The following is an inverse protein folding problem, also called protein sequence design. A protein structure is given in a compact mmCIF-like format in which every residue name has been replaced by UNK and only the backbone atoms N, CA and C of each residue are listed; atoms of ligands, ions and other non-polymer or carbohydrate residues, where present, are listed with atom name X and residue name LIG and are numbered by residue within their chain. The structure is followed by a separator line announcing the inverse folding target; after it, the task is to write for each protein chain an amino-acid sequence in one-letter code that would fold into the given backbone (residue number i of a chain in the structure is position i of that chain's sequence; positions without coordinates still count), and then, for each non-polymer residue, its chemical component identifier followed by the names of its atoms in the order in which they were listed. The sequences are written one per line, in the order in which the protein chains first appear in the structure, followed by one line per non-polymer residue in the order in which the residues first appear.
data_IF_523412470360
#
_entry.id   IF_523412470360
#
_cell.length_a   1.000
_cell.length_b   1.000
_cell.length_c   1.000
_cell.angle_alpha   90.00
_cell.angle_beta   90.00
_cell.angle_gamma   90.00
#
_symmetry.space_group_name_H-M   'P 1'
#
loop_
_entity.id
_entity.type
_entity.pdbx_description
1 polymer ?
#
# COMPACT_ATOMS: atom_id res chain seq x y z
N UNK A 1 -2.85 -11.96 11.06
CA UNK A 1 -1.69 -12.33 10.78
C UNK A 1 -1.20 -13.63 9.88
N UNK A 2 -1.39 -14.38 8.97
CA UNK A 2 -1.31 -15.14 8.08
C UNK A 2 -2.09 -16.82 9.01
N UNK A 3 -2.95 -16.97 8.91
CA UNK A 3 -4.10 -18.30 9.69
C UNK A 3 -3.88 -19.31 8.03
N UNK A 4 -2.23 -20.00 8.15
CA UNK A 4 -2.32 -21.25 7.68
C UNK A 4 -1.80 -22.55 8.60
N UNK A 5 -3.14 -23.60 8.71
CA UNK A 5 -2.66 -24.53 9.65
C UNK A 5 -2.44 -25.47 8.64
N UNK A 6 -1.37 -26.42 9.83
CA UNK A 6 -0.13 -27.49 9.14
C UNK A 6 -1.52 -29.34 8.71
N UNK A 7 -1.04 -29.95 7.83
CA UNK A 7 0.21 -29.76 7.03
C UNK A 7 0.17 -28.42 5.78
N UNK A 8 1.37 -28.35 5.93
CA UNK A 8 1.31 -26.98 5.02
C UNK A 8 1.34 -27.32 3.41
N UNK A 9 0.84 -26.97 2.49
CA UNK A 9 0.61 -27.27 0.78
C UNK A 9 1.84 -27.83 0.39
N UNK A 10 1.63 -28.74 -0.54
CA UNK A 10 2.95 -28.89 -1.16
C UNK A 10 3.85 -27.72 -2.14
N UNK A 11 3.19 -26.79 -2.58
CA UNK A 11 3.49 -25.74 -3.28
C UNK A 11 3.64 -24.42 -1.86
N UNK A 12 4.35 -24.42 -1.08
CA UNK A 12 4.32 -23.87 -0.02
C UNK A 12 6.14 -24.23 -0.07
N UNK A 13 6.95 -25.15 -0.19
CA UNK A 13 8.00 -25.76 -0.30
C UNK A 13 8.46 -25.74 -1.92
N UNK A 14 8.87 -24.27 -2.26
CA UNK A 14 9.27 -24.18 -3.41
C UNK A 14 10.96 -23.80 -3.65
N UNK A 15 11.83 -24.46 -4.45
CA UNK A 15 13.19 -24.04 -4.59
C UNK A 15 13.20 -22.34 -5.66
N UNK A 16 14.46 -22.11 -5.28
CA UNK A 16 14.66 -20.51 -5.73
C UNK A 16 14.53 -20.87 -7.94
N UNK A 17 14.40 -19.97 -8.28
CA UNK A 17 14.04 -19.93 -9.84
C UNK A 17 15.48 -19.61 -10.53
N UNK A 18 15.68 -20.19 -11.04
CA UNK A 18 16.79 -20.00 -12.00
C UNK A 18 17.13 -18.13 -12.74
N UNK A 19 17.90 -17.50 -12.17
CA UNK A 19 18.21 -15.84 -12.27
C UNK A 19 19.13 -15.91 -13.01
N UNK A 20 19.07 -15.12 -14.09
CA UNK A 20 20.38 -14.66 -15.09
C UNK A 20 21.75 -13.96 -14.10
N UNK A 21 22.56 -13.73 -15.04
CA UNK A 21 24.20 -13.27 -13.70
C UNK A 21 23.46 -11.37 -13.15
N UNK A 22 23.07 -10.76 -14.46
CA UNK A 22 22.55 -9.55 -13.78
C UNK A 22 21.44 -9.66 -12.98
N UNK A 23 20.22 -10.42 -12.56
CA UNK A 23 18.94 -10.57 -11.84
C UNK A 23 19.96 -10.74 -10.66
N UNK A 24 20.37 -11.95 -10.26
CA UNK A 24 21.57 -12.27 -9.09
C UNK A 24 21.91 -11.50 -8.58
N UNK A 25 23.00 -10.59 -9.30
CA UNK A 25 23.88 -9.26 -8.65
C UNK A 25 22.83 -8.38 -8.16
N UNK A 26 21.62 -7.83 -8.76
CA UNK A 26 20.37 -7.11 -8.23
C UNK A 26 19.92 -8.18 -7.15
N UNK A 27 19.61 -8.94 -7.15
CA UNK A 27 18.84 -9.85 -5.68
C UNK A 27 19.98 -9.50 -4.55
N UNK A 28 21.27 -10.04 -4.75
CA UNK A 28 22.34 -9.36 -3.53
C UNK A 28 22.47 -8.20 -3.12
N UNK A 29 21.99 -7.18 -4.01
CA UNK A 29 22.06 -5.91 -3.67
C UNK A 29 20.95 -5.62 -2.62
N UNK A 30 19.49 -6.12 -3.07
CA UNK A 30 18.49 -5.98 -2.29
C UNK A 30 18.48 -6.65 -1.22
N UNK A 31 18.68 -7.31 -0.97
CA UNK A 31 19.06 -8.85 -0.25
C UNK A 31 19.76 -8.17 1.27
N UNK A 32 20.89 -7.44 0.74
CA UNK A 32 21.86 -7.40 1.57
C UNK A 32 21.10 -5.61 2.38
N UNK A 33 20.66 -5.04 1.15
CA UNK A 33 19.94 -3.79 1.82
C UNK A 33 19.03 -3.93 2.53
N UNK A 34 17.64 -4.80 2.43
CA UNK A 34 17.03 -5.29 2.88
C UNK A 34 17.79 -5.86 4.22
N UNK A 35 18.43 -6.87 4.76
CA UNK A 35 19.29 -7.24 5.85
C UNK A 35 19.84 -5.60 6.87
N UNK A 36 20.42 -4.83 6.30
CA UNK A 36 21.13 -3.39 6.37
C UNK A 36 19.98 -2.81 6.92
N UNK A 37 18.58 -2.25 6.37
CA UNK A 37 17.59 -2.33 7.25
C UNK A 37 16.59 -3.06 8.30
N UNK A 38 17.40 -3.97 8.60
CA UNK A 38 16.48 -5.08 9.14
C UNK A 38 14.84 -5.19 9.13
N UNK A 39 15.05 -5.49 8.26
CA UNK A 39 13.47 -5.79 7.14
C UNK A 39 13.57 -7.65 6.96
N UNK A 40 14.79 -7.88 6.57
CA UNK A 40 15.35 -9.30 6.75
C UNK A 40 16.61 -9.73 7.28
N UNK A 41 15.66 -11.04 7.66
CA UNK A 41 17.39 -12.04 8.66
C UNK A 41 17.64 -13.47 7.57
N UNK A 42 18.89 -13.43 8.09
CA UNK A 42 18.94 -14.66 7.43
C UNK A 42 18.97 -15.85 8.24
N UNK A 43 18.53 -16.96 7.59
CA UNK A 43 17.82 -18.52 8.39
C UNK A 43 19.03 -18.85 8.49
N UNK A 44 19.36 -19.08 9.87
CA UNK A 44 20.48 -20.30 10.39
C UNK A 44 20.69 -21.83 10.21
N UNK A 45 21.56 -22.06 10.54
CA UNK A 45 21.57 -23.70 9.57
C UNK A 45 21.07 -24.65 10.57
N UNK A 46 20.87 -24.08 12.12
CA UNK A 46 20.12 -24.98 12.99
C UNK A 46 18.63 -24.42 12.93
N UNK A 47 18.21 -24.19 11.89
CA UNK A 47 16.43 -23.70 12.18
C UNK A 47 16.03 -24.89 10.73
N UNK A 48 14.87 -25.07 11.14
CA UNK A 48 14.00 -25.76 10.35
C UNK A 48 12.90 -25.31 9.53
N UNK A 49 13.23 -25.48 7.94
CA UNK A 49 12.58 -24.55 6.83
C UNK A 49 11.03 -25.58 6.59
N UNK A 50 9.98 -24.98 6.67
CA UNK A 50 9.21 -25.95 6.56
C UNK A 50 8.90 -25.37 5.07
N UNK A 51 8.73 -24.11 4.59
CA UNK A 51 8.20 -23.19 4.02
C UNK A 51 8.93 -22.16 3.19
N UNK A 52 8.92 -22.31 2.21
CA UNK A 52 9.83 -20.93 1.20
C UNK A 52 9.39 -20.57 -0.26
N UNK A 53 9.19 -19.53 -0.18
CA UNK A 53 8.64 -18.73 -1.26
C UNK A 53 10.07 -18.40 -2.33
N UNK A 54 10.16 -18.47 -3.57
CA UNK A 54 10.66 -17.83 -4.55
C UNK A 54 10.99 -16.79 -4.74
N UNK A 55 12.31 -15.74 -4.69
CA UNK A 55 12.25 -14.32 -5.24
C UNK A 55 12.66 -14.41 -6.70
N UNK A 56 12.17 -13.20 -7.39
CA UNK A 56 12.47 -12.89 -8.79
C UNK A 56 12.36 -11.01 -8.79
N UNK A 57 13.28 -10.82 -9.52
CA UNK A 57 14.13 -9.67 -9.90
C UNK A 57 12.83 -9.32 -11.13
N UNK A 58 12.13 -8.07 -11.39
CA UNK A 58 11.31 -7.20 -12.38
C UNK A 58 12.36 -6.20 -12.69
N UNK A 59 11.95 -5.65 -13.30
CA UNK A 59 12.59 -4.24 -13.99
C UNK A 59 11.70 -3.50 -14.66
N UNK A 60 11.69 -2.01 -14.20
CA UNK A 60 10.83 -0.87 -14.52
C UNK A 60 12.03 0.13 -14.70
N UNK A 61 12.04 0.87 -16.04
CA UNK A 61 13.29 1.97 -16.55
C UNK A 61 14.17 1.86 -15.95
N UNK A 62 15.10 0.62 -16.03
CA UNK A 62 16.00 0.30 -15.80
C UNK A 62 15.68 -0.02 -13.73
N UNK A 63 14.94 0.52 -13.37
CA UNK A 63 15.11 0.07 -11.70
C UNK A 63 14.72 -1.31 -11.65
N UNK A 64 15.79 -1.81 -10.90
CA UNK A 64 15.11 -3.41 -10.27
C UNK A 64 14.43 -3.38 -9.36
N UNK A 65 13.41 -4.53 -8.91
CA UNK A 65 12.20 -4.51 -7.70
C UNK A 65 12.55 -6.69 -7.39
N UNK A 66 12.59 -6.57 -6.59
CA UNK A 66 12.61 -7.74 -5.75
C UNK A 66 11.33 -7.82 -5.73
N UNK A 67 10.88 -8.93 -6.13
CA UNK A 67 9.31 -9.53 -5.52
C UNK A 67 8.96 -10.84 -4.97
N UNK A 68 8.57 -11.28 -3.76
CA UNK A 68 8.71 -12.61 -3.37
C UNK A 68 7.33 -13.15 -4.10
N UNK A 69 7.28 -14.47 -4.33
CA UNK A 69 5.98 -15.51 -5.41
C UNK A 69 5.35 -16.06 -4.20
N UNK A 70 4.73 -15.18 -3.39
CA UNK A 70 3.81 -15.34 -2.35
C UNK A 70 2.84 -16.26 -2.91
N UNK A 71 2.12 -16.22 -4.11
CA UNK A 71 1.20 -16.88 -4.72
C UNK A 71 0.57 -17.41 -3.84
N UNK A 72 1.15 -19.11 -3.90
CA UNK A 72 1.15 -20.21 -3.04
C UNK A 72 0.71 -19.63 -1.54
N UNK A 73 1.67 -19.01 -0.86
CA UNK A 73 1.21 -18.94 0.59
C UNK A 73 -0.18 -17.31 0.69
N UNK A 74 -0.42 -17.00 -0.13
CA UNK A 74 -1.89 -16.21 0.18
C UNK A 74 -3.11 -16.76 -0.76
N UNK A 75 -2.92 -17.79 -1.45
CA UNK A 75 -4.13 -18.97 -1.64
C UNK A 75 -4.49 -19.68 -0.53
N UNK A 76 -3.37 -19.71 0.19
CA UNK A 76 -4.27 -20.73 1.39
C UNK A 76 -4.33 -19.61 3.03
N UNK A 77 -3.73 -18.37 2.77
CA UNK A 77 -4.06 -17.81 3.60
C UNK A 77 -5.55 -17.56 3.95
N UNK A 78 -5.84 -17.90 5.11
CA UNK A 78 -7.86 -17.22 4.91
C UNK A 78 -7.83 -15.79 4.87
N UNK A 79 -8.32 -14.86 3.74
CA UNK A 79 -8.66 -13.13 3.65
C UNK A 79 -9.15 -12.92 4.89
N UNK A 80 -8.30 -11.48 5.26
CA UNK A 80 -8.84 -10.87 6.41
C UNK A 80 -9.68 -9.87 5.61
N UNK A 81 -11.08 -10.04 6.28
CA UNK A 81 -11.81 -8.88 5.34
C UNK A 81 -12.12 -7.55 6.32
N UNK A 82 -11.32 -6.75 6.65
CA UNK A 82 -11.41 -5.99 7.14
C UNK A 82 -12.08 -4.84 6.34
N UNK A 83 -12.83 -3.74 6.49
CA UNK A 83 -13.33 -2.78 5.91
C UNK A 83 -12.86 -1.84 5.21
N UNK A 84 -12.18 -1.77 4.02
CA UNK A 84 -11.51 -0.79 3.41
C UNK A 84 -12.78 0.32 2.46
N UNK A 85 -12.29 1.66 3.22
CA UNK A 85 -12.66 2.90 2.97
C UNK A 85 -12.86 2.59 1.01
N UNK A 86 -14.26 3.01 0.21
CA UNK A 86 -14.82 2.42 -1.25
C UNK A 86 -14.10 3.64 -1.34
N UNK A 87 -13.38 4.13 -2.33
CA UNK A 87 -13.02 5.37 -3.44
C UNK A 87 -13.82 6.29 -4.02
N UNK A 88 -15.55 5.69 -3.78
CA UNK A 88 -16.43 6.71 -4.49
C UNK A 88 -17.13 7.09 -2.87
N UNK A 89 -16.50 6.27 -1.75
CA UNK A 89 -17.32 7.56 -0.26
C UNK A 89 -16.13 8.89 -0.11
N UNK A 90 -14.81 8.02 -0.83
CA UNK A 90 -13.78 8.81 -0.48
C UNK A 90 -13.83 9.94 -1.13
N UNK A 91 -14.68 9.99 -2.58
CA UNK A 91 -14.87 10.87 -3.56
C UNK A 91 -15.91 12.32 -3.21
N UNK A 92 -16.50 11.91 -2.47
CA UNK A 92 -18.00 12.52 -2.16
C UNK A 92 -17.50 13.75 -0.69
N UNK A 93 -16.55 13.03 0.23
CA UNK A 93 -15.62 13.83 0.72
C UNK A 93 -15.22 15.10 0.07
N UNK A 94 -14.05 14.30 -0.60
CA UNK A 94 -13.45 15.35 -1.17
C UNK A 94 -13.50 16.39 -1.83
N UNK A 95 -15.44 16.27 -2.59
CA UNK A 95 -15.78 17.16 -3.31
C UNK A 95 -15.94 18.61 -2.24
N UNK A 96 -16.35 18.50 -1.17
CA UNK A 96 -17.01 19.64 -0.66
C UNK A 96 -15.01 20.02 0.14
N UNK A 97 -14.32 19.68 -0.17
CA UNK A 97 -13.37 20.06 0.70
C UNK A 97 -12.62 21.28 -0.26
N UNK A 98 -11.98 22.22 0.57
CA UNK A 98 -11.67 23.79 -0.19
C UNK A 98 -10.07 23.63 -0.38
N UNK A 99 -9.35 22.70 0.81
CA UNK A 99 -8.14 22.58 0.95
C UNK A 99 -7.63 21.08 1.01
N UNK A 100 -6.60 20.40 0.50
CA UNK A 100 -7.13 19.36 0.35
C UNK A 100 -4.94 18.90 0.81
N UNK A 101 -4.65 18.49 1.42
CA UNK A 101 -3.08 17.80 1.64
C UNK A 101 -3.49 16.42 2.00
N UNK A 102 -2.26 16.06 0.92
CA UNK A 102 -2.05 14.15 0.99
C UNK A 102 -0.54 13.75 0.84
N UNK A 103 -0.86 12.80 1.09
CA UNK A 103 0.55 12.00 1.70
C UNK A 103 0.85 10.58 1.69
N UNK A 104 1.74 10.06 1.59
CA UNK A 104 2.17 8.39 1.40
C UNK A 104 2.84 8.04 2.78
N UNK A 105 2.82 7.03 3.15
CA UNK A 105 3.13 6.27 4.03
C UNK A 105 4.47 5.80 3.48
N UNK A 106 5.68 6.11 3.87
CA UNK A 106 7.43 5.92 3.76
C UNK A 106 6.98 4.43 3.79
N UNK A 107 7.24 3.38 2.33
CA UNK A 107 7.56 1.90 2.73
C UNK A 107 6.31 1.47 3.98
N UNK A 108 5.23 2.01 3.62
CA UNK A 108 4.51 1.56 5.12
C UNK A 108 4.39 0.31 5.25
N UNK A 109 3.95 -0.66 4.96
CA UNK A 109 4.39 -2.02 5.16
C UNK A 109 5.51 -2.15 5.81
N UNK A 110 6.90 -2.16 5.47
CA UNK A 110 8.27 -2.25 6.41
C UNK A 110 8.08 -1.68 7.68
N UNK A 111 6.82 -0.99 8.36
CA UNK A 111 7.43 -0.40 9.42
C UNK A 111 6.71 -1.46 10.53
N UNK A 112 5.62 -2.29 10.39
CA UNK A 112 5.20 -3.06 11.44
C UNK A 112 5.87 -4.48 11.52
N UNK A 113 5.89 -4.76 12.66
CA UNK A 113 7.23 -6.01 12.93
C UNK A 113 5.88 -7.68 12.57
N UNK A 114 6.69 -8.63 12.08
CA UNK A 114 5.73 -9.61 11.81
C UNK A 114 6.26 -10.64 12.87
N UNK A 115 4.86 -11.40 13.34
CA UNK A 115 4.67 -12.40 14.66
C UNK A 115 5.59 -13.37 14.40
N UNK A 116 6.18 -14.17 15.12
CA UNK A 116 7.33 -15.18 14.97
C UNK A 116 6.84 -16.33 13.91
N UNK A 117 5.75 -16.91 14.46
CA UNK A 117 4.78 -17.42 13.28
C UNK A 117 4.51 -17.18 11.85
N UNK A 118 4.19 -15.95 11.36
CA UNK A 118 3.86 -15.15 10.36
C UNK A 118 5.49 -15.22 9.53
N UNK A 119 6.67 -15.05 10.03
CA UNK A 119 8.44 -14.52 9.56
C UNK A 119 8.46 -15.95 9.30
N UNK A 120 8.03 -17.27 9.46
CA UNK A 120 8.76 -18.33 9.50
C UNK A 120 7.78 -19.24 7.98
N UNK A 121 6.60 -18.48 8.03
CA UNK A 121 5.73 -18.77 6.72
C UNK A 121 5.80 -17.09 5.93
N UNK A 122 6.86 -16.42 5.93
CA UNK A 122 7.15 -15.76 4.74
C UNK A 122 8.69 -15.83 4.61
N UNK A 123 9.05 -17.21 4.55
CA UNK A 123 10.95 -17.26 4.21
C UNK A 123 10.76 -17.48 2.82
N UNK A 124 11.81 -16.59 2.27
CA UNK A 124 12.14 -16.52 1.14
C UNK A 124 13.38 -17.32 0.55
N UNK A 125 13.72 -17.96 -0.38
CA UNK A 125 14.70 -18.48 -1.09
C UNK A 125 15.20 -17.81 -2.17
N UNK A 126 16.83 -17.70 -2.17
CA UNK A 126 17.84 -17.32 -3.07
C UNK A 126 19.04 -18.43 -3.09
N UNK A 127 19.12 -18.04 -4.49
CA UNK A 127 20.27 -19.23 -4.60
C UNK A 127 21.42 -19.45 -4.11
N UNK A 128 22.21 -18.39 -3.23
CA UNK A 128 22.62 -18.73 -2.22
C UNK A 128 21.85 -19.04 -0.36
N UNK A 129 21.06 -19.12 -0.55
CA UNK A 129 20.62 -18.79 1.34
C UNK A 129 19.12 -18.33 0.89
N UNK A 130 18.55 -18.82 2.30
CA UNK A 130 17.22 -18.89 2.84
C UNK A 130 17.26 -17.73 3.83
N UNK A 131 16.10 -16.40 3.54
CA UNK A 131 15.91 -15.35 4.63
C UNK A 131 14.31 -15.43 4.92
N UNK A 132 14.47 -14.80 6.06
CA UNK A 132 13.29 -14.15 6.65
C UNK A 132 12.83 -12.87 6.97
N UNK A 133 11.53 -12.59 6.21
CA UNK A 133 10.89 -11.44 7.11
C UNK A 133 10.47 -10.97 7.98
N UNK A 134 11.51 -10.03 8.74
CA UNK A 134 10.82 -9.42 9.97
C UNK A 134 10.05 -8.65 9.65
N UNK A 135 9.83 -7.20 9.45
CA UNK A 135 8.68 -6.84 8.97
C UNK A 135 7.55 -6.80 8.21
N UNK A 136 6.09 -6.32 7.86
CA UNK A 136 5.34 -6.93 6.93
C UNK A 136 5.85 -6.28 5.19
N UNK A 137 5.63 -7.22 4.35
CA UNK A 137 6.35 -7.04 3.28
C UNK A 137 5.11 -6.59 1.67
N UNK A 138 5.20 -6.17 0.93
CA UNK A 138 4.48 -5.95 -0.43
C UNK A 138 4.24 -7.52 -0.41
N UNK A 139 2.72 -8.12 -1.15
CA UNK A 139 2.28 -9.01 -1.61
C UNK A 139 2.17 -10.14 -1.00
N UNK A 140 1.63 -9.59 0.24
CA UNK A 140 0.52 -10.58 1.58
C UNK A 140 -0.08 -9.95 1.37
N UNK A 141 -1.57 -11.26 1.14
CA UNK A 141 -3.01 -11.01 0.75
C UNK A 141 -3.58 -10.17 1.71
N UNK A 142 -3.15 -10.51 3.30
CA UNK A 142 -3.42 -9.63 4.47
C UNK A 142 -2.90 -7.96 4.73
N UNK A 143 -2.20 -7.84 4.24
CA UNK A 143 -1.07 -6.76 4.87
C UNK A 143 -2.01 -5.66 4.48
N UNK A 144 -3.13 -4.94 3.54
CA UNK A 144 -3.51 -3.63 3.71
C UNK A 144 -4.82 -3.35 4.40
N UNK A 145 -5.63 -5.00 4.90
CA UNK A 145 -6.69 -5.30 5.83
C UNK A 145 -5.96 -4.75 7.11
N UNK A 146 -4.59 -5.52 7.46
CA UNK A 146 -4.15 -4.89 8.63
C UNK A 146 -3.55 -3.90 8.84
N UNK A 147 -3.10 -3.09 7.42
CA UNK A 147 -2.85 -1.68 7.70
C UNK A 147 -3.79 -0.61 7.99
N UNK A 148 -5.24 -1.26 7.27
CA UNK A 148 -6.01 -0.36 7.38
C UNK A 148 -6.60 -0.22 8.77
N UNK A 149 -7.02 -1.43 9.51
CA UNK A 149 -6.91 -1.83 11.00
C UNK A 149 -6.29 -0.85 11.87
N UNK A 150 -5.04 -0.70 11.99
CA UNK A 150 -3.95 0.20 12.41
C UNK A 150 -4.21 1.51 12.31
N UNK A 151 -4.72 1.75 10.84
CA UNK A 151 -5.03 3.16 10.58
C UNK A 151 -6.71 3.61 11.59
N UNK A 152 -7.33 2.70 11.15
CA UNK A 152 -8.42 2.93 12.09
C UNK A 152 -8.48 3.46 13.40
N UNK A 153 -7.71 2.30 14.38
CA UNK A 153 -7.06 2.54 15.57
C UNK A 153 -6.44 3.37 15.89
N UNK A 154 -5.63 4.20 15.45
CA UNK A 154 -4.61 5.39 15.41
C UNK A 154 -5.46 6.95 15.17
N UNK A 155 -6.25 6.98 14.07
CA UNK A 155 -7.26 7.89 14.06
C UNK A 155 -8.30 7.56 13.87
N UNK A 156 -9.64 7.12 14.98
CA UNK A 156 -11.08 6.33 14.95
C UNK A 156 -11.73 7.94 14.64
N UNK A 157 -11.81 8.69 15.42
CA UNK A 157 -12.76 9.98 15.58
C UNK A 157 -12.30 10.74 14.06
N UNK A 158 -11.31 11.17 13.47
CA UNK A 158 -11.23 11.74 12.46
C UNK A 158 -11.67 10.71 10.87
N UNK A 159 -11.04 9.73 11.23
CA UNK A 159 -12.20 9.28 10.13
C UNK A 159 -13.58 9.16 10.18
N UNK A 160 -14.40 8.73 11.78
CA UNK A 160 -15.52 9.00 11.55
C UNK A 160 -16.00 10.05 11.05
N UNK A 161 -15.29 11.72 11.63
CA UNK A 161 -16.15 12.55 11.04
C UNK A 161 -16.00 13.12 9.34
N UNK A 162 -15.36 12.20 8.70
CA UNK A 162 -14.98 12.22 7.20
C UNK A 162 -14.02 13.34 6.66
N UNK A 163 -13.38 14.10 7.55
CA UNK A 163 -12.16 15.00 6.95
C UNK A 163 -10.82 14.28 6.91
N UNK A 164 -10.55 13.52 7.38
CA UNK A 164 -9.28 12.53 7.29
C UNK A 164 -9.84 11.20 6.37
N UNK A 165 -9.12 11.08 5.40
CA UNK A 165 -9.31 9.42 4.79
C UNK A 165 -7.85 9.14 4.18
N UNK A 166 -7.81 7.83 4.98
CA UNK A 166 -7.16 6.67 4.96
C UNK A 166 -7.33 5.42 4.20
N UNK A 167 -6.59 5.55 2.99
CA UNK A 167 -6.43 4.08 1.74
C UNK A 167 -5.33 3.65 1.95
N UNK A 168 -4.90 2.58 2.76
CA UNK A 168 -4.22 1.68 2.60
C UNK A 168 -2.72 2.69 2.90
N UNK A 169 -2.01 3.08 2.19
CA UNK A 169 -1.14 4.12 2.81
C UNK A 169 -1.35 5.73 2.34
N UNK A 170 -2.14 5.75 1.51
CA UNK A 170 -2.51 7.11 1.52
C UNK A 170 -3.40 7.85 2.18
N UNK A 171 -2.94 8.79 2.68
CA UNK A 171 -3.19 9.54 3.95
C UNK A 171 -3.18 11.23 3.36
N UNK A 172 -5.11 11.59 3.77
CA UNK A 172 -5.50 12.71 2.87
C UNK A 172 -6.45 13.52 3.80
N UNK A 173 -6.12 14.94 3.63
CA UNK A 173 -6.64 15.54 4.55
C UNK A 173 -7.65 16.47 3.89
N UNK A 174 -8.92 16.84 4.57
CA UNK A 174 -9.41 17.46 4.05
C UNK A 174 -10.23 18.65 5.10
N UNK A 175 -10.26 19.66 4.23
CA UNK A 175 -11.02 21.18 5.20
C UNK A 175 -11.89 22.35 4.35
N UNK A 176 -12.53 23.09 4.57
CA UNK A 176 -13.25 23.86 4.17
C UNK A 176 -12.60 25.13 4.40
N UNK A 177 -12.00 25.64 5.54
CA UNK A 177 -11.30 26.88 5.72
C UNK A 177 -9.81 26.40 5.51
N UNK A 178 -8.74 27.72 5.71
CA UNK A 178 -7.40 27.38 6.07
C UNK A 178 -6.64 27.15 7.70
N UNK A 179 -7.47 27.56 8.44
CA UNK A 179 -7.05 27.89 9.54
C UNK A 179 -7.49 25.80 9.75
N UNK A 180 -8.65 25.81 9.69
CA UNK A 180 -9.04 24.69 10.04
C UNK A 180 -7.93 23.84 9.89
N UNK A 181 -7.83 23.60 8.56
CA UNK A 181 -6.43 22.74 7.68
C UNK A 181 -5.23 22.32 8.00
N UNK A 182 -4.71 23.75 9.02
CA UNK A 182 -3.61 23.80 9.74
C UNK A 182 -3.75 22.97 10.87
N UNK A 183 -4.95 23.01 11.86
CA UNK A 183 -5.50 22.66 12.87
C UNK A 183 -5.72 21.22 12.96
N UNK A 184 -6.13 20.49 11.47
CA UNK A 184 -6.56 18.63 11.43
C UNK A 184 -4.63 18.69 11.05
N UNK A 185 -4.19 19.04 10.17
CA UNK A 185 -2.78 18.43 9.69
C UNK A 185 -1.81 18.31 11.09
N UNK A 186 -1.80 19.51 11.92
CA UNK A 186 -1.11 19.76 12.91
C UNK A 186 -1.48 18.16 13.96
N UNK A 187 -3.01 18.42 13.99
CA UNK A 187 -2.96 16.49 14.85
C UNK A 187 -2.67 15.48 14.02
N UNK A 188 -3.33 15.46 12.78
CA UNK A 188 -2.44 14.09 12.03
C UNK A 188 -1.22 13.94 12.40
N UNK A 189 -0.06 15.46 11.93
CA UNK A 189 0.81 14.67 11.75
C UNK A 189 1.48 14.87 13.46
N UNK A 190 1.23 15.21 14.30
CA UNK A 190 1.64 15.08 15.84
C UNK A 190 1.27 13.46 16.23
N UNK A 191 0.25 12.81 15.88
CA UNK A 191 -0.13 11.41 15.99
C UNK A 191 0.75 10.79 15.11
N UNK A 192 1.05 10.92 13.82
CA UNK A 192 1.67 10.25 13.32
C UNK A 192 2.99 10.06 13.86
N UNK A 193 3.61 11.21 14.02
CA UNK A 193 4.86 10.78 15.19
C UNK A 193 4.96 10.34 16.43
N UNK A 194 3.92 10.06 17.15
CA UNK A 194 3.69 9.51 18.32
C UNK A 194 3.62 8.46 18.19
N UNK A 195 3.26 7.52 17.29
CA UNK A 195 3.28 6.36 16.67
C UNK A 195 4.18 5.56 15.54
N UNK A 196 5.41 6.80 15.50
CA UNK A 196 6.91 6.54 14.65
C UNK A 196 6.43 6.30 13.32
N UNK A 197 5.09 6.60 12.57
CA UNK A 197 5.04 6.27 11.29
C UNK A 197 5.72 7.28 10.45
N UNK A 198 6.70 6.53 9.63
CA UNK A 198 7.29 7.69 8.34
C UNK A 198 6.76 7.89 7.21
N UNK A 199 6.64 9.19 6.86
CA UNK A 199 5.56 9.70 5.58
C UNK A 199 7.10 9.85 4.83
N UNK A 200 6.34 9.93 3.47
CA UNK A 200 7.30 9.87 2.21
C UNK A 200 7.25 11.59 1.72
N UNK A 201 8.63 12.16 2.15
CA UNK A 201 8.66 13.79 1.38
C UNK A 201 8.71 13.91 0.06
N UNK A 202 8.43 13.45 -0.50
CA UNK A 202 8.45 13.31 -1.99
C UNK A 202 7.36 13.23 -2.48
N UNK A 203 6.86 12.38 -1.59
CA UNK A 203 5.05 12.23 -2.01
C UNK A 203 4.08 13.14 -1.02
N UNK A 204 4.70 14.22 -0.21
CA UNK A 204 3.61 14.93 0.48
C UNK A 204 3.19 16.66 -0.11
N UNK A 205 1.75 16.12 -0.68
CA UNK A 205 1.30 17.33 -1.33
C UNK A 205 0.93 18.42 -0.18
N UNK A 206 0.93 19.44 -0.31
CA UNK A 206 0.65 20.39 0.63
C UNK A 206 -0.39 21.30 0.61
N UNK A 207 -1.60 21.48 1.37
CA UNK A 207 -2.83 22.64 1.11
C UNK A 207 -3.17 22.78 -0.48
N UNK A 208 -3.43 22.02 -1.21
CA UNK A 208 -3.48 22.69 -2.81
C UNK A 208 -4.95 23.00 -2.86
N UNK A 209 -5.51 24.04 -3.36
CA UNK A 209 -7.08 24.72 -3.18
C UNK A 209 -7.96 23.60 -4.77
N UNK A 210 -7.74 23.11 -5.52
CA UNK A 210 -8.52 22.40 -6.77
C UNK A 210 -9.02 21.01 -7.17
N UNK A 211 -9.58 21.02 -7.67
CA UNK A 211 -10.09 19.73 -8.23
C UNK A 211 -8.59 19.08 -9.13
N UNK A 212 -7.44 19.39 -9.43
CA UNK A 212 -6.27 18.93 -9.64
C UNK A 212 -6.07 17.49 -8.65
N UNK A 213 -6.06 17.98 -7.28
CA UNK A 213 -5.71 17.19 -6.00
C UNK A 213 -6.79 15.96 -5.82
N UNK A 214 -7.70 15.78 -6.46
CA UNK A 214 -8.81 14.82 -6.83
C UNK A 214 -7.98 14.20 -7.86
N UNK A 215 -7.59 14.32 -8.98
CA UNK A 215 -7.21 13.60 -10.07
C UNK A 215 -5.72 12.82 -9.40
N UNK A 216 -4.93 14.27 -8.62
CA UNK A 216 -3.78 13.06 -8.81
C UNK A 216 -3.77 12.07 -7.42
N UNK A 217 -5.31 12.21 -5.92
CA UNK A 217 -5.52 11.32 -5.61
C UNK A 217 -5.79 10.19 -5.57
N UNK A 218 -6.72 10.16 -6.43
CA UNK A 218 -7.64 9.15 -7.46
C UNK A 218 -6.83 8.53 -8.18
N UNK A 219 -5.24 8.80 -9.02
CA UNK A 219 -4.59 8.64 -9.51
C UNK A 219 -3.59 7.73 -8.84
N UNK A 220 -3.52 7.64 -7.25
CA UNK A 220 -2.99 7.34 -6.41
C UNK A 220 -3.35 5.93 -5.79
N UNK A 221 -4.65 6.60 -5.57
CA UNK A 221 -5.90 4.96 -5.56
C UNK A 221 -5.76 4.02 -5.81
N UNK A 222 -5.04 3.70 -6.66
CA UNK A 222 -4.44 2.25 -7.09
C UNK A 222 -5.69 1.11 -8.36
N UNK A 223 -6.67 2.82 -8.52
CA UNK A 223 -7.85 2.59 -10.22
C UNK A 223 -6.44 2.75 -11.08
N UNK A 224 -6.47 1.17 -11.97
CA UNK A 224 -5.96 0.63 -13.47
C UNK A 224 -7.08 1.56 -14.29
N UNK A 225 -7.40 2.69 -14.02
CA UNK A 225 -8.33 3.42 -14.84
C UNK A 225 -7.03 4.57 -15.03
N UNK A 226 -7.68 5.08 -16.31
CA UNK A 226 -6.79 5.98 -17.16
C UNK A 226 -6.79 7.60 -16.23
N UNK A 227 -5.81 7.65 -16.12
CA UNK A 227 -5.61 9.51 -15.27
C UNK A 227 -6.48 10.41 -15.82
N UNK A 228 -6.64 10.35 -17.04
CA UNK A 228 -6.87 11.22 -18.47
C UNK A 228 -8.40 10.95 -18.43
N UNK A 229 -8.93 10.00 -17.77
CA UNK A 229 -10.67 9.93 -17.94
C UNK A 229 -11.37 9.93 -16.84
N UNK A 230 -10.52 9.77 -15.77
CA UNK A 230 -11.18 10.35 -14.37
C UNK A 230 -11.13 11.49 -14.24
N UNK A 231 -9.90 11.99 -14.83
CA UNK A 231 -10.11 13.45 -14.43
C UNK A 231 -10.93 14.64 -15.50
N UNK A 232 -11.34 13.98 -16.74
CA UNK A 232 -12.23 14.35 -17.78
C UNK A 232 -13.95 14.23 -17.24
N UNK A 233 -14.26 12.99 -16.53
CA UNK A 233 -15.62 13.33 -15.79
C UNK A 233 -15.82 13.85 -14.11
N UNK A 234 -14.67 14.08 -13.38
CA UNK A 234 -14.46 14.48 -11.89
C UNK A 234 -14.90 16.24 -12.65
N UNK A 235 -13.91 16.49 -13.67
CA UNK A 235 -13.90 18.16 -13.94
C UNK A 235 -15.35 18.56 -14.89
N UNK A 236 -16.21 17.82 -15.08
CA UNK A 236 -17.39 18.17 -15.96
C UNK A 236 -18.32 18.69 -15.15
N UNK A 237 -18.54 19.89 -15.24
CA UNK A 237 -19.90 21.02 -14.96
C UNK A 237 -21.30 20.01 -15.08
N UNK A 238 -21.80 19.98 -13.96
CA UNK A 238 -23.25 19.13 -13.76
C UNK A 238 -23.77 19.95 -15.44
N UNK A 239 -24.37 18.77 -15.93
CA UNK A 239 -24.87 19.03 -16.87
C UNK A 239 -25.72 20.14 -16.67
N UNK A 240 -26.14 21.03 -17.77
CA UNK A 240 -27.49 21.67 -17.67
C UNK A 240 -28.70 21.63 -18.32
N UNK A 241 -27.76 20.71 -19.39
CA UNK A 241 -28.93 20.34 -20.33
C UNK A 241 -28.47 19.04 -21.13
N UNK A 242 -30.00 18.53 -21.85
CA UNK A 242 -30.45 16.91 -22.02
C UNK A 242 -28.85 16.31 -23.14
N UNK A 243 -28.26 17.34 -23.94
CA UNK A 243 -27.26 17.36 -24.83
C UNK A 243 -25.97 17.04 -23.85
N UNK A 244 -25.49 17.85 -22.94
CA UNK A 244 -24.63 17.67 -21.95
C UNK A 244 -24.69 16.28 -20.91
N UNK A 245 -25.96 15.70 -20.62
CA UNK A 245 -26.34 15.16 -20.07
C UNK A 245 -25.71 13.74 -20.69
N UNK A 246 -26.10 13.75 -22.32
CA UNK A 246 -25.97 12.32 -23.04
C UNK A 246 -24.61 12.19 -23.54
N UNK A 247 -23.77 13.43 -23.29
CA UNK A 247 -22.53 13.46 -23.48
C UNK A 247 -21.72 13.18 -22.29
N UNK A 248 -22.07 13.25 -21.24
CA UNK A 248 -21.31 12.59 -19.47
C UNK A 248 -22.01 11.55 -19.67
N UNK A 249 -23.28 10.73 -19.98
CA UNK A 249 -24.10 9.32 -20.10
C UNK A 249 -22.26 8.81 -20.98
N UNK A 250 -22.43 9.13 -22.22
CA UNK A 250 -21.39 8.50 -23.18
C UNK A 250 -19.99 8.24 -22.34
N UNK A 251 -19.39 9.22 -21.92
CA UNK A 251 -18.14 9.15 -21.23
C UNK A 251 -18.20 8.02 -19.69
N UNK A 252 -19.35 8.00 -19.20
CA UNK A 252 -19.16 6.99 -17.93
C UNK A 252 -19.52 5.83 -18.53
N UNK A 253 -19.81 5.20 -19.46
CA UNK A 253 -20.08 3.61 -20.57
C UNK A 253 -19.15 3.26 -20.61
N UNK A 254 -17.58 3.61 -20.41
CA UNK A 254 -16.03 3.32 -21.38
C UNK A 254 -15.02 3.02 -20.55
#
# INVERSE_FOLDING_TARGET
MLNVERPYPPLSRRAAYPASPRAREALENHINDLMKLGVLRKVEHNEEVEVTAPVIITWHNDKSRMVGDLIALNTYTIPDKHPIPRIHETLTQLSKARFITSMDSLKGFHQNFLTPHARKLLRIIAHWGIYEYLRITFGIKNAPSNYQRMMNTIFPHELSEGWLIIHIDDIIICSETWQLHLERLSLVLKRILQVNMKISLKKFNFGFHELKALVHVVSGLSLGIDKNKVAAVLLQQIPQNKKEMMSFLGLDSY
#
